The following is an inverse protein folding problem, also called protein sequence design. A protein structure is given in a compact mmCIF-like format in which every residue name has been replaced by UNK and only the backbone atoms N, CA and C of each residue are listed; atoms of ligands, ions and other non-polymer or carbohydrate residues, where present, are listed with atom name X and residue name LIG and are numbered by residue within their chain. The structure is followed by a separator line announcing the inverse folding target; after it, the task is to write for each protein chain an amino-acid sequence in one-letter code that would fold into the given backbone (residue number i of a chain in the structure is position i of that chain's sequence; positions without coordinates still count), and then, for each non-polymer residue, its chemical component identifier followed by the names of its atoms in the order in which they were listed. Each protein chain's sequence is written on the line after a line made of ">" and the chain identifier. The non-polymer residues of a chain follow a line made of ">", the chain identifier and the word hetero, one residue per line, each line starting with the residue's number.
data_IF_334680625293
#
_entry.id   IF_334680625293
#
_cell.length_a   1.000
_cell.length_b   1.000
_cell.length_c   1.000
_cell.angle_alpha   90.00
_cell.angle_beta   90.00
_cell.angle_gamma   90.00
#
_symmetry.space_group_name_H-M   'P 1'
#
loop_
_entity.id
_entity.type
_entity.pdbx_description
1 polymer ?
#
# COMPACT_ATOMS: atom_id res chain seq x y z
N UNK A 1 7.49 -10.00 0.97
CA UNK A 1 7.46 -8.40 0.99
C UNK A 1 8.07 -7.71 2.25
N UNK A 2 7.53 -8.07 3.73
CA UNK A 2 8.03 -7.44 4.64
C UNK A 2 9.46 -7.42 4.51
N UNK A 3 10.55 -7.90 4.22
CA UNK A 3 11.81 -7.77 4.25
C UNK A 3 12.51 -6.93 2.95
N UNK A 4 11.68 -6.78 2.37
CA UNK A 4 12.02 -5.59 0.68
C UNK A 4 12.05 -4.09 1.34
N UNK A 5 11.12 -3.72 2.18
CA UNK A 5 10.57 -2.38 2.91
C UNK A 5 11.76 -1.48 4.03
N UNK A 6 12.09 -3.00 4.77
CA UNK A 6 13.13 -2.76 5.95
C UNK A 6 12.00 -1.86 7.02
N UNK A 7 11.53 -2.50 7.05
CA UNK A 7 9.80 -1.86 8.24
C UNK A 7 9.77 -0.09 7.77
N UNK A 8 10.24 0.09 6.34
CA UNK A 8 9.59 1.50 6.25
C UNK A 8 8.85 1.84 5.50
N UNK A 9 7.73 2.59 6.08
CA UNK A 9 6.63 3.16 4.75
C UNK A 9 6.80 3.67 4.09
N UNK A 10 6.05 2.89 2.85
CA UNK A 10 6.21 3.76 1.58
C UNK A 10 5.71 4.96 1.49
N UNK A 11 4.77 5.62 2.03
CA UNK A 11 4.36 7.39 1.93
C UNK A 11 4.94 7.82 2.98
N UNK A 12 5.04 7.56 4.28
CA UNK A 12 5.47 8.21 5.38
C UNK A 12 6.69 8.66 5.33
N UNK A 13 7.59 7.24 4.54
CA UNK A 13 8.85 7.15 4.96
C UNK A 13 9.15 6.37 6.52
N UNK A 14 8.27 6.30 7.86
CA UNK A 14 8.42 5.82 8.81
C UNK A 14 8.79 4.72 9.56
N UNK A 15 9.65 4.60 9.64
CA UNK A 15 10.22 2.83 10.68
C UNK A 15 9.18 2.22 11.47
N UNK A 16 7.98 1.25 11.26
CA UNK A 16 7.26 0.69 11.89
C UNK A 16 6.47 -0.28 11.21
N UNK A 17 5.70 -1.16 11.97
CA UNK A 17 5.38 -2.60 11.49
C UNK A 17 4.62 -1.72 10.45
N UNK A 18 4.52 -2.76 9.23
CA UNK A 18 3.66 -2.31 7.63
C UNK A 18 3.03 -3.30 7.73
N UNK A 19 1.62 -3.19 7.27
CA UNK A 19 0.71 -3.63 6.41
C UNK A 19 0.95 -3.96 5.05
N UNK A 20 0.17 -4.86 4.30
CA UNK A 20 0.37 -4.73 2.67
C UNK A 20 -0.65 -4.20 1.86
N UNK A 21 -0.74 -3.48 1.61
CA UNK A 21 -1.61 -2.85 0.66
C UNK A 21 -1.64 -3.19 -0.75
N UNK A 22 -2.88 -3.27 -1.73
CA UNK A 22 -2.57 -3.51 -2.92
C UNK A 22 -2.77 -2.14 -3.88
N UNK A 23 -1.80 -1.49 -4.72
CA UNK A 23 -1.76 -0.35 -5.12
C UNK A 23 -2.94 0.28 -6.24
N UNK A 24 -3.10 -1.48 -7.15
CA UNK A 24 -4.62 -1.14 -7.72
C UNK A 24 -5.16 -2.13 -7.11
N UNK A 25 -6.17 -1.73 -6.56
CA UNK A 25 -7.17 -2.70 -6.24
C UNK A 25 -7.64 -3.59 -7.28
N UNK A 26 -8.39 -4.51 -6.39
CA UNK A 26 -8.68 -6.29 -7.30
C UNK A 26 -10.12 -5.80 -8.35
N UNK A 27 -10.31 -5.00 -7.95
CA UNK A 27 -12.05 -4.58 -8.44
C UNK A 27 -11.74 -3.24 -9.87
N UNK A 28 -10.37 -3.22 -10.01
CA UNK A 28 -9.83 -2.44 -11.00
C UNK A 28 -8.80 -2.78 -11.80
N UNK A 29 -8.62 -4.18 -11.57
CA UNK A 29 -8.01 -4.93 -12.49
C UNK A 29 -6.66 -5.30 -11.90
N UNK A 30 -6.42 -4.63 -10.29
CA UNK A 30 -5.15 -5.17 -9.56
C UNK A 30 -5.24 -6.72 -9.54
N UNK A 31 -3.67 -6.90 -9.35
CA UNK A 31 -3.12 -8.68 -9.26
C UNK A 31 -2.78 -8.74 -7.77
N UNK A 32 -2.41 -9.87 -7.42
CA UNK A 32 -1.84 -10.12 -6.37
C UNK A 32 -0.34 -10.38 -5.77
N UNK A 33 0.21 -9.73 -7.34
CA UNK A 33 1.23 -10.11 -7.42
C UNK A 33 2.11 -9.00 -6.25
N UNK A 34 3.26 -9.35 -6.18
CA UNK A 34 4.27 -8.52 -5.30
C UNK A 34 4.29 -7.24 -5.56
N UNK A 35 4.56 -7.27 -7.30
CA UNK A 35 4.94 -6.01 -7.59
C UNK A 35 3.48 -4.65 -7.35
N UNK A 36 2.12 -5.52 -7.39
CA UNK A 36 1.23 -4.83 -7.34
C UNK A 36 1.12 -4.44 -5.72
N UNK A 37 1.52 -4.74 -4.57
CA UNK A 37 1.76 -4.72 -3.53
C UNK A 37 2.78 -4.15 -2.85
N UNK A 38 2.30 -2.78 -1.86
CA UNK A 38 2.86 -2.02 -0.70
C UNK A 38 3.50 -2.28 0.84
N UNK A 39 4.39 -2.04 1.22
CA UNK A 39 4.13 -1.79 2.59
C UNK A 39 3.80 -0.56 3.46
N UNK A 40 2.51 -0.50 4.28
CA UNK A 40 2.43 0.97 4.69
C UNK A 40 2.18 0.97 6.00
N UNK A 41 2.28 1.74 7.09
CA UNK A 41 1.99 1.52 8.50
C UNK A 41 0.39 2.11 8.37
N UNK A 42 0.23 1.95 9.17
CA UNK A 42 -1.76 1.77 9.61
C UNK A 42 -2.14 2.91 9.26
N UNK A 43 -1.58 4.17 9.51
CA UNK A 43 -2.51 5.60 9.36
C UNK A 43 -2.04 5.60 7.94
N UNK A 44 -1.36 5.31 7.37
CA UNK A 44 -1.28 5.59 5.83
C UNK A 44 -2.20 4.19 4.86
N UNK A 45 -2.18 3.35 5.64
CA UNK A 45 -3.04 2.37 5.26
C UNK A 45 -4.89 2.88 4.99
N UNK A 46 -5.24 3.18 6.11
CA UNK A 46 -6.36 3.77 6.45
C UNK A 46 -6.19 4.58 5.07
N UNK A 47 -5.56 5.94 4.85
CA UNK A 47 -5.98 6.90 4.16
C UNK A 47 -5.93 5.91 2.59
N UNK A 48 -4.93 5.53 2.18
CA UNK A 48 -4.81 4.97 1.02
C UNK A 48 -6.01 3.88 0.47
N UNK A 49 -6.84 3.45 1.80
CA UNK A 49 -8.02 2.30 1.38
C UNK A 49 -9.03 3.69 1.41
N UNK A 50 -8.93 4.43 2.42
CA UNK A 50 -10.22 5.86 1.36
C UNK A 50 -10.24 6.39 0.43
N UNK A 51 -8.86 6.79 0.02
CA UNK A 51 -9.34 7.31 -1.36
C UNK A 51 -9.04 6.41 -2.27
N UNK A 52 -8.32 5.21 -1.91
CA UNK A 52 -8.63 3.74 -3.29
C UNK A 52 -10.22 3.59 -3.49
N UNK A 53 -11.25 3.96 -2.07
CA UNK A 53 -12.63 4.22 -2.52
C UNK A 53 -13.18 4.88 -3.14
N UNK A 54 -12.75 6.10 -3.23
CA UNK A 54 -12.98 7.39 -4.23
C UNK A 54 -12.27 7.42 -5.30
N UNK A 55 -11.75 6.02 -5.93
CA UNK A 55 -11.57 6.10 -7.09
C UNK A 55 -9.58 6.61 -7.59
N UNK A 56 -9.44 7.22 -6.73
CA UNK A 56 -7.94 7.56 -6.15
C UNK A 56 -6.59 6.33 -7.21
N UNK A 57 -6.20 6.30 -8.21
CA UNK A 57 -5.20 5.50 -8.19
C UNK A 57 -3.84 5.71 -7.60
N UNK A 58 -3.26 5.48 -6.42
CA UNK A 58 -1.72 5.35 -6.48
C UNK A 58 -0.55 5.31 -7.18
N UNK A 59 -0.13 5.79 -8.22
CA UNK A 59 1.02 5.97 -9.01
C UNK A 59 2.24 6.19 -8.03
N UNK A 60 2.57 5.45 -8.14
CA UNK A 60 4.22 5.40 -7.79
C UNK A 60 5.29 6.60 -8.48
#
# INVERSE_FOLDING_TARGET
>A
MKQIQNNICRSCRQKTTLEMHHRVAQRNGGSNSPVNAVGLCESCHEEWDRLSYQGELFPL
#
